data_IF_944456947988
#
_entry.id   IF_944456947988
#
_cell.length_a   1.000
_cell.length_b   1.000
_cell.length_c   1.000
_cell.angle_alpha   90.00
_cell.angle_beta   90.00
_cell.angle_gamma   90.00
#
_symmetry.space_group_name_H-M   'P 1'
#
loop_
_entity.id
_entity.type
_entity.pdbx_description
1 polymer ?
#
# COMPACT_ATOMS: atom_id res chain seq x y z
N UNK A 1 26.83 11.82 -30.57
CA UNK A 1 25.55 12.31 -29.65
C UNK A 1 24.08 11.67 -29.95
N UNK A 2 24.04 11.03 -29.07
CA UNK A 2 22.43 10.36 -29.15
C UNK A 2 22.17 9.84 -27.85
N UNK A 3 21.82 10.53 -26.81
CA UNK A 3 21.07 9.93 -25.50
C UNK A 3 20.50 9.48 -25.49
N UNK A 4 19.71 8.20 -25.51
CA UNK A 4 18.67 7.14 -25.71
C UNK A 4 18.20 7.56 -23.96
N UNK A 5 17.03 8.54 -24.45
CA UNK A 5 16.24 8.71 -23.39
C UNK A 5 15.40 7.19 -23.24
N UNK A 6 15.17 7.19 -21.46
CA UNK A 6 14.96 5.91 -21.14
C UNK A 6 13.00 6.30 -21.08
N UNK A 7 13.12 5.09 -22.40
CA UNK A 7 11.29 5.36 -22.36
C UNK A 7 10.76 5.27 -21.32
N UNK A 8 9.83 6.18 -20.68
CA UNK A 8 8.87 6.02 -19.37
C UNK A 8 8.13 4.59 -20.06
N UNK A 9 8.10 4.10 -18.97
CA UNK A 9 7.77 2.27 -19.43
C UNK A 9 5.71 3.18 -18.72
N UNK A 10 5.30 2.47 -19.62
CA UNK A 10 4.02 3.28 -19.72
C UNK A 10 3.07 2.55 -18.27
N UNK A 11 3.39 2.77 -17.26
CA UNK A 11 3.09 1.90 -16.14
C UNK A 11 1.37 2.42 -15.39
N UNK A 12 1.79 3.65 -16.15
CA UNK A 12 0.00 4.61 -15.91
C UNK A 12 -1.07 4.00 -16.51
N UNK A 13 -1.03 2.77 -17.86
CA UNK A 13 -1.75 3.19 -18.69
C UNK A 13 -2.08 1.33 -18.58
N UNK A 14 -3.08 0.59 -18.41
CA UNK A 14 -3.55 -0.24 -18.45
C UNK A 14 -3.78 -1.30 -19.10
N UNK A 15 -3.20 -0.87 -20.52
CA UNK A 15 -2.67 -1.68 -21.15
C UNK A 15 -1.35 -2.41 -21.71
N UNK A 16 -0.46 -1.49 -20.75
CA UNK A 16 0.67 -2.38 -20.24
C UNK A 16 0.46 -3.41 -19.55
N UNK A 17 -0.01 -3.31 -18.79
CA UNK A 17 -0.16 -4.10 -17.34
C UNK A 17 -0.81 -5.25 -18.00
N UNK A 18 -1.99 -5.73 -18.79
CA UNK A 18 -2.11 -6.48 -19.43
C UNK A 18 -1.34 -6.92 -20.32
N UNK A 19 -0.31 -6.52 -20.99
CA UNK A 19 0.79 -7.18 -22.01
C UNK A 19 2.09 -7.94 -21.33
N UNK A 20 2.11 -7.06 -19.81
CA UNK A 20 3.04 -7.69 -19.45
C UNK A 20 2.50 -9.24 -18.52
N UNK A 21 1.18 -9.17 -18.46
CA UNK A 21 0.93 -10.34 -17.32
C UNK A 21 0.76 -11.61 -18.81
N UNK A 22 0.30 -11.25 -19.55
CA UNK A 22 0.19 -12.19 -20.87
C UNK A 22 1.82 -12.78 -21.11
N UNK A 23 2.73 -12.17 -21.20
CA UNK A 23 4.13 -12.51 -21.01
C UNK A 23 5.06 -13.10 -19.57
N UNK A 24 4.98 -12.69 -18.81
CA UNK A 24 5.14 -12.88 -17.38
C UNK A 24 4.09 -13.17 -16.39
N UNK A 25 3.59 -14.62 -16.74
CA UNK A 25 2.66 -14.95 -15.73
C UNK A 25 3.09 -15.67 -14.08
N UNK A 26 4.39 -15.78 -14.42
CA UNK A 26 5.05 -16.25 -12.68
C UNK A 26 4.55 -15.11 -12.33
N UNK A 27 4.66 -15.32 -10.67
CA UNK A 27 4.68 -14.72 -9.52
C UNK A 27 5.46 -13.68 -8.77
N UNK A 28 5.24 -12.04 -9.22
CA UNK A 28 6.27 -10.90 -9.04
C UNK A 28 5.68 -10.15 -8.04
N UNK A 29 6.62 -9.75 -7.20
CA UNK A 29 6.60 -8.34 -5.92
C UNK A 29 7.25 -7.64 -6.21
N UNK A 30 6.44 -6.33 -6.55
CA UNK A 30 7.08 -5.03 -5.97
C UNK A 30 7.62 -4.92 -4.70
N UNK A 31 8.41 -3.89 -4.37
CA UNK A 31 8.83 -3.92 -3.18
C UNK A 31 9.49 -4.43 -2.11
N UNK A 32 8.73 -5.03 -1.44
CA UNK A 32 8.87 -6.29 -0.35
C UNK A 32 7.86 -7.69 -0.07
N UNK A 33 8.20 -8.38 0.22
CA UNK A 33 7.35 -9.97 0.53
C UNK A 33 6.98 -9.50 1.57
N UNK A 34 5.70 -10.28 1.34
CA UNK A 34 5.23 -10.19 3.07
C UNK A 34 5.74 -10.61 3.97
N UNK A 35 6.89 -11.77 4.19
CA UNK A 35 7.42 -11.91 5.14
C UNK A 35 8.50 -10.73 6.09
N UNK A 36 8.73 -10.21 5.17
CA UNK A 36 9.53 -8.61 5.82
C UNK A 36 8.75 -7.57 6.48
N UNK A 37 6.82 -7.32 6.09
CA UNK A 37 6.00 -6.94 6.32
C UNK A 37 4.72 -7.16 7.25
N UNK A 38 5.43 -8.14 7.27
CA UNK A 38 4.15 -9.23 8.43
C UNK A 38 4.00 -8.53 9.79
N UNK A 39 5.73 -8.21 10.65
CA UNK A 39 5.41 -7.23 11.88
C UNK A 39 4.69 -6.39 11.75
N UNK A 40 4.92 -5.75 11.07
CA UNK A 40 4.34 -4.40 11.03
C UNK A 40 2.71 -4.11 10.32
N UNK A 41 2.20 -5.41 9.85
CA UNK A 41 0.91 -5.17 9.36
C UNK A 41 -0.18 -5.66 10.24
N UNK A 42 0.88 -6.68 11.24
CA UNK A 42 -0.08 -7.23 12.34
C UNK A 42 -0.06 -6.19 13.46
N UNK A 43 0.56 -5.28 13.12
CA UNK A 43 -0.01 -3.95 14.55
C UNK A 43 -0.82 -3.21 14.07
N UNK A 44 -1.58 -2.97 12.66
CA UNK A 44 -2.30 -2.01 12.51
C UNK A 44 -3.91 -2.71 11.78
N UNK A 45 -3.47 -4.19 11.30
CA UNK A 45 -4.45 -4.93 10.70
C UNK A 45 -5.12 -6.49 11.62
N UNK A 46 -6.05 -6.51 11.93
CA UNK A 46 -6.47 -8.02 12.77
C UNK A 46 -6.67 -9.01 11.70
N UNK A 47 -6.68 -10.10 11.97
CA UNK A 47 -6.80 -10.76 11.13
C UNK A 47 -8.47 -11.32 10.61
N UNK A 48 -9.38 -10.85 11.24
CA UNK A 48 -10.34 -10.64 10.94
C UNK A 48 -10.89 -9.35 10.55
N UNK A 49 -10.29 -9.07 10.24
CA UNK A 49 -10.45 -7.51 9.18
C UNK A 49 -10.72 -7.59 7.71
N UNK A 50 -11.75 -6.93 7.08
CA UNK A 50 -11.98 -6.95 6.17
C UNK A 50 -10.88 -5.95 5.30
N UNK A 51 -9.58 -6.49 4.33
CA UNK A 51 -8.56 -5.45 3.63
C UNK A 51 -9.11 -5.76 2.52
N UNK A 52 -8.56 -4.91 1.53
CA UNK A 52 -8.11 -4.55 0.19
C UNK A 52 -6.84 -3.99 0.00
N UNK A 53 -6.36 -5.23 -0.97
CA UNK A 53 -4.73 -4.67 -1.54
C UNK A 53 -4.92 -4.48 -2.85
N UNK A 54 -5.41 -3.21 -2.93
CA UNK A 54 -4.66 -2.36 -4.31
C UNK A 54 -3.80 -2.60 -5.60
N UNK A 55 -4.14 -2.45 -6.83
CA UNK A 55 -3.24 -2.75 -7.84
C UNK A 55 -2.64 -4.41 -7.39
N UNK A 56 -3.00 -5.25 -7.29
CA UNK A 56 -2.77 -6.72 -6.33
C UNK A 56 -1.77 -7.44 -7.73
N UNK A 57 -2.00 -7.25 -8.64
CA UNK A 57 -0.98 -7.92 -9.91
C UNK A 57 -0.87 -9.33 -9.71
N UNK A 58 0.18 -10.28 -10.11
CA UNK A 58 0.01 -11.70 -9.87
C UNK A 58 1.52 -11.56 -8.24
N UNK A 59 1.39 -11.03 -7.49
CA UNK A 59 2.13 -10.91 -6.31
C UNK A 59 1.29 -12.28 -5.23
N UNK A 60 2.15 -12.90 -4.49
CA UNK A 60 1.59 -13.79 -3.54
C UNK A 60 0.98 -13.29 -2.06
N UNK A 61 1.21 -11.64 -2.43
CA UNK A 61 1.28 -11.16 -0.80
C UNK A 61 -0.09 -12.02 0.24
N UNK A 62 -1.21 -11.53 -0.66
CA UNK A 62 -2.60 -12.18 -0.30
C UNK A 62 -2.62 -13.27 -0.12
N UNK A 63 -2.18 -14.29 -0.78
CA UNK A 63 -1.92 -15.88 -0.60
C UNK A 63 -1.48 -15.95 0.95
N UNK A 64 -0.13 -14.70 1.54
CA UNK A 64 0.88 -15.13 2.14
C UNK A 64 0.23 -14.24 3.41
N UNK A 65 -0.97 -13.46 3.37
CA UNK A 65 -1.75 -13.11 4.21
C UNK A 65 -3.04 -14.18 4.70
N UNK A 66 -3.33 -14.72 3.87
CA UNK A 66 -4.59 -15.75 4.22
C UNK A 66 -3.98 -16.83 4.92
N UNK A 67 -2.56 -17.21 4.35
CA UNK A 67 -1.63 -18.40 5.21
C UNK A 67 -1.31 -18.20 6.48
N UNK A 68 -1.16 -16.66 6.52
CA UNK A 68 -0.92 -16.00 8.47
C UNK A 68 -1.81 -15.81 9.20
N UNK A 69 -3.39 -16.14 8.17
CA UNK A 69 -4.58 -16.07 9.24
C UNK A 69 -5.73 -15.41 8.72
N UNK A 70 -5.72 -14.27 7.86
CA UNK A 70 -6.41 -13.45 7.37
C UNK A 70 -7.53 -13.88 7.05
N UNK A 71 -8.46 -13.84 7.11
CA UNK A 71 -10.12 -14.06 6.56
C UNK A 71 -10.62 -13.59 5.66
N UNK A 72 -10.53 -12.41 5.61
CA UNK A 72 -11.57 -11.69 4.45
C UNK A 72 -10.50 -10.66 3.62
N UNK A 73 -9.38 -10.86 2.37
CA UNK A 73 -8.46 -10.42 1.64
C UNK A 73 -9.38 -10.44 0.59
N UNK A 74 -10.16 -8.96 0.22
CA UNK A 74 -9.78 -8.92 -1.87
C UNK A 74 -9.07 -7.91 -2.42
N UNK A 75 -8.87 -8.60 -3.39
CA UNK A 75 -7.58 -8.12 -4.22
C UNK A 75 -8.56 -7.42 -5.79
N UNK A 76 -7.60 -6.33 -5.79
CA UNK A 76 -8.42 -5.74 -7.17
C UNK A 76 -6.76 -5.41 -7.93
N UNK A 77 -7.07 -5.63 -9.27
CA UNK A 77 -6.51 -4.85 -10.36
C UNK A 77 -7.64 -4.15 -11.64
N UNK A 78 -6.68 -3.45 -12.13
CA UNK A 78 -7.42 -2.83 -13.81
C UNK A 78 -7.28 -4.24 -14.92
N UNK A 79 -5.79 -4.97 -14.54
CA UNK A 79 -5.78 -5.94 -15.65
C UNK A 79 -7.09 -6.76 -15.26
N UNK A 80 -7.24 -7.32 -16.53
CA UNK A 80 -8.21 -8.67 -17.02
C UNK A 80 -7.59 -9.24 -16.59
N UNK A 81 -6.56 -9.62 -17.23
CA UNK A 81 -5.44 -10.72 -17.50
C UNK A 81 -5.04 -11.42 -16.27
N UNK A 82 -4.53 -10.35 -15.49
CA UNK A 82 -3.96 -10.89 -14.08
C UNK A 82 -5.51 -11.51 -13.22
N UNK A 83 -6.14 -11.06 -13.08
CA UNK A 83 -7.17 -11.06 -12.38
C UNK A 83 -8.34 -12.67 -12.93
N UNK A 84 -8.11 -13.00 -14.12
CA UNK A 84 -8.40 -14.00 -14.52
C UNK A 84 -7.52 -15.28 -13.96
N UNK A 85 -5.79 -14.85 -14.31
CA UNK A 85 -5.06 -16.13 -14.09
C UNK A 85 -5.17 -15.93 -12.44
N UNK A 86 -5.45 -15.07 -11.48
CA UNK A 86 -5.50 -15.29 -10.08
C UNK A 86 -6.81 -15.41 -9.27
N UNK A 87 -7.83 -15.25 -10.02
CA UNK A 87 -8.84 -16.51 -9.83
C UNK A 87 -9.03 -17.66 -10.19
N UNK A 88 -8.13 -18.39 -11.21
CA UNK A 88 -8.20 -19.50 -11.48
C UNK A 88 -6.77 -20.47 -11.11
N UNK A 89 -6.45 -19.47 -10.09
CA UNK A 89 -5.22 -20.18 -9.38
C UNK A 89 -5.53 -20.38 -7.89
N UNK A 90 -6.18 -19.53 -6.96
CA UNK A 90 -6.74 -19.15 -6.18
C UNK A 90 -8.50 -19.71 -6.15
N UNK A 91 -9.03 -20.42 -6.90
CA UNK A 91 -10.67 -20.55 -7.21
C UNK A 91 -11.33 -21.44 -5.73
N UNK A 92 -10.20 -22.28 -5.19
CA UNK A 92 -9.92 -22.64 -3.76
C UNK A 92 -10.04 -22.38 -2.53
N UNK A 93 -9.38 -21.19 -2.50
CA UNK A 93 -9.50 -20.60 -1.59
C UNK A 93 -10.37 -19.20 -1.35
N UNK A 94 -11.30 -19.23 -0.73
CA UNK A 94 -12.60 -18.59 -0.18
C UNK A 94 -12.15 -17.08 0.37
N UNK A 95 -11.08 -17.03 1.18
CA UNK A 95 -10.70 -15.78 1.70
C UNK A 95 -9.78 -15.27 0.71
N UNK A 96 -9.61 -15.33 -0.26
CA UNK A 96 -9.37 -14.81 -1.20
C UNK A 96 -10.22 -14.52 -2.50
N UNK A 97 -10.11 -13.43 -2.74
CA UNK A 97 -11.38 -12.81 -3.40
C UNK A 97 -10.55 -11.81 -4.52
N UNK A 98 -10.63 -11.97 -5.53
CA UNK A 98 -10.25 -11.70 -6.75
C UNK A 98 -11.41 -10.15 -7.56
N UNK A 99 -10.71 -9.49 -8.04
CA UNK A 99 -11.82 -8.53 -9.07
C UNK A 99 -11.29 -7.75 -9.75
N UNK A 100 -12.06 -7.21 -10.72
CA UNK A 100 -11.28 -6.61 -12.08
C UNK A 100 -11.82 -4.88 -11.85
N UNK A 101 -10.96 -4.38 -11.50
CA UNK A 101 -11.88 -2.70 -11.08
C UNK A 101 -10.32 -1.70 -10.69
N UNK A 102 -10.81 -0.18 -11.96
CA UNK A 102 -10.13 0.51 -11.66
C UNK A 102 -9.89 1.25 -10.18
N UNK A 103 -8.77 1.16 -9.19
CA UNK A 103 -8.71 2.21 -7.64
C UNK A 103 -9.13 3.47 -8.03
N UNK A 104 -9.59 4.45 -8.81
CA UNK A 104 -9.78 5.60 -9.20
C UNK A 104 -11.68 5.17 -9.09
N UNK A 105 -11.86 4.41 -9.06
CA UNK A 105 -13.08 4.24 -9.43
C UNK A 105 -13.84 2.36 -8.95
N UNK A 106 -13.77 2.49 -7.44
CA UNK A 106 -14.18 1.90 -6.63
C UNK A 106 -16.33 1.60 -6.22
N UNK A 107 -16.48 1.72 -7.03
CA UNK A 107 -18.17 2.13 -7.02
C UNK A 107 -18.70 0.98 -6.33
N UNK A 108 -18.34 -0.34 -6.97
CA UNK A 108 -18.80 -1.46 -6.17
C UNK A 108 -18.94 -1.94 -4.73
N UNK A 109 -18.01 -0.65 -4.12
CA UNK A 109 -18.10 -1.22 -2.76
C UNK A 109 -18.42 0.27 -1.71
N UNK A 110 -19.25 -0.02 -0.66
CA UNK A 110 -19.76 0.56 -0.05
C UNK A 110 -18.98 1.35 0.59
N UNK A 111 -19.16 2.51 0.84
CA UNK A 111 -18.54 3.28 1.57
C UNK A 111 -18.43 2.77 3.51
N UNK A 112 -17.22 3.56 3.93
CA UNK A 112 -17.09 2.21 5.25
C UNK A 112 -16.85 1.03 5.18
N UNK A 113 -16.71 0.25 4.34
CA UNK A 113 -16.82 -1.54 4.06
C UNK A 113 -15.66 -1.96 4.42
N UNK A 114 -14.33 -1.29 4.40
CA UNK A 114 -13.03 -1.83 4.82
C UNK A 114 -12.38 -1.33 5.55
N UNK A 115 -11.93 -2.44 6.36
CA UNK A 115 -11.34 -2.13 7.89
C UNK A 115 -9.57 -1.70 7.38
N UNK A 116 -9.09 -2.07 6.33
CA UNK A 116 -7.74 -1.69 5.89
C UNK A 116 -7.84 -1.66 4.17
N UNK A 117 -6.95 -0.71 3.86
CA UNK A 117 -6.38 -0.99 2.31
C UNK A 117 -4.94 -0.99 2.05
N UNK A 118 -4.35 -1.84 1.43
CA UNK A 118 -2.69 -1.78 0.88
C UNK A 118 -2.86 -1.77 -0.12
N UNK A 119 -1.72 -0.51 -0.45
CA UNK A 119 -1.50 -0.28 -1.57
C UNK A 119 0.17 -0.46 -1.50
N UNK A 120 0.71 -1.28 -2.71
CA UNK A 120 2.33 -1.97 -3.10
C UNK A 120 2.97 -1.48 -4.33
N UNK A 121 3.09 -0.16 -4.25
CA UNK A 121 2.99 0.55 -5.39
C UNK A 121 2.44 0.70 -6.37
N UNK A 122 0.90 0.67 -6.64
CA UNK A 122 0.15 1.06 -7.13
C UNK A 122 0.05 2.73 -6.99
N UNK A 123 -0.06 3.33 -6.19
CA UNK A 123 0.34 5.01 -6.70
C UNK A 123 1.61 5.32 -7.23
N UNK A 124 2.27 4.47 -7.30
CA UNK A 124 3.74 4.82 -7.97
C UNK A 124 3.70 4.61 -9.61
N UNK A 125 2.63 3.62 -9.61
CA UNK A 125 2.49 3.20 -11.25
C UNK A 125 1.34 4.30 -11.53
N UNK A 126 0.20 5.00 -10.94
CA UNK A 126 -0.47 5.81 -11.33
C UNK A 126 0.25 7.37 -11.33
N UNK A 127 1.23 7.59 -10.61
CA UNK A 127 2.29 8.91 -11.06
C UNK A 127 3.27 8.52 -12.27
N UNK A 128 3.51 7.24 -12.28
CA UNK A 128 4.13 7.09 -14.01
C UNK A 128 3.43 7.90 -14.72
N UNK A 129 1.84 8.17 -14.94
CA UNK A 129 1.01 8.04 -16.25
C UNK A 129 0.35 9.52 -16.52
N UNK A 130 -0.21 10.00 -17.41
CA UNK A 130 -0.70 11.37 -17.51
C UNK A 130 -1.43 11.75 -16.29
N UNK A 131 -1.83 12.99 -16.29
CA UNK A 131 -2.84 13.39 -15.50
C UNK A 131 -2.94 12.81 -13.86
N UNK A 132 -1.27 12.61 -13.51
CA UNK A 132 -1.24 11.81 -12.59
C UNK A 132 -1.18 12.37 -11.24
N UNK A 133 -1.17 13.96 -10.97
CA UNK A 133 -1.67 13.88 -9.66
C UNK A 133 -3.31 14.00 -9.35
N UNK A 134 -3.96 14.35 -10.63
CA UNK A 134 -5.70 13.84 -10.77
C UNK A 134 -5.90 12.69 -10.19
N UNK A 135 -5.06 11.64 -10.74
CA UNK A 135 -5.70 10.45 -10.97
C UNK A 135 -5.07 9.81 -9.31
N UNK A 136 -3.91 10.25 -8.93
CA UNK A 136 -3.55 10.02 -7.64
C UNK A 136 -4.74 10.41 -6.33
N UNK A 137 -5.59 11.81 -6.54
CA UNK A 137 -6.29 12.36 -6.12
C UNK A 137 -7.63 11.32 -5.73
N UNK A 138 -8.22 10.95 -7.05
CA UNK A 138 -9.06 10.03 -7.15
C UNK A 138 -9.19 8.82 -6.78
N UNK A 139 -7.88 8.33 -6.52
CA UNK A 139 -7.25 6.84 -5.81
C UNK A 139 -7.25 7.24 -4.74
N UNK A 140 -7.00 8.35 -3.91
CA UNK A 140 -7.02 8.58 -2.69
C UNK A 140 -8.47 8.97 -1.58
N UNK A 141 -9.28 9.74 -2.51
CA UNK A 141 -10.55 9.99 -2.41
C UNK A 141 -11.35 8.77 -2.42
N UNK A 142 -11.37 7.84 -2.93
CA UNK A 142 -12.08 6.67 -3.20
C UNK A 142 -11.72 5.54 -2.18
N UNK A 143 -10.33 5.14 -1.97
CA UNK A 143 -9.65 5.08 -0.87
C UNK A 143 -10.18 5.56 0.68
N UNK A 144 -10.21 6.45 0.95
CA UNK A 144 -10.62 7.14 1.72
C UNK A 144 -12.04 7.36 2.47
N UNK A 145 -13.12 6.86 1.01
CA UNK A 145 -14.46 6.85 0.86
C UNK A 145 -14.58 5.62 1.58
N UNK A 146 -13.89 4.21 0.77
CA UNK A 146 -14.14 3.09 1.55
C UNK A 146 -13.63 2.47 2.97
N UNK A 147 -12.92 3.50 3.41
CA UNK A 147 -12.27 3.04 4.30
C UNK A 147 -13.23 3.22 5.60
N UNK A 148 -13.51 2.53 6.52
CA UNK A 148 -13.97 2.59 7.83
C UNK A 148 -13.27 3.71 8.81
N UNK A 149 -14.59 4.30 9.76
CA UNK A 149 -13.71 5.46 10.90
C UNK A 149 -12.72 4.47 11.40
N UNK A 150 -11.30 4.90 11.87
CA UNK A 150 -10.51 4.42 12.30
C UNK A 150 -9.50 3.44 11.54
N UNK A 151 -10.08 3.14 10.08
CA UNK A 151 -9.80 2.24 9.09
C UNK A 151 -7.95 2.76 8.51
N UNK A 152 -7.06 1.56 8.12
CA UNK A 152 -6.24 2.18 7.29
C UNK A 152 -5.71 1.52 5.86
N UNK A 153 -4.71 3.05 5.54
CA UNK A 153 -4.27 2.89 4.58
C UNK A 153 -3.21 2.65 4.69
N UNK A 154 -2.00 1.55 4.39
CA UNK A 154 -0.70 1.65 4.43
C UNK A 154 -0.21 1.66 2.74
N UNK A 155 0.63 2.60 2.63
CA UNK A 155 1.51 2.69 0.98
C UNK A 155 2.42 2.27 1.23
N UNK A 156 2.99 1.42 0.66
CA UNK A 156 4.36 1.20 0.49
C UNK A 156 5.01 1.82 -1.03
N UNK A 157 6.05 2.00 -0.73
CA UNK A 157 6.07 2.90 -2.20
C UNK A 157 7.84 3.18 -2.06
N UNK A 158 8.56 3.58 -2.99
CA UNK A 158 9.65 3.99 -2.89
C UNK A 158 9.68 6.00 -3.20
N UNK A 159 8.28 5.94 -3.15
CA UNK A 159 7.73 7.97 -3.06
C UNK A 159 8.56 8.47 -1.55
N UNK A 160 9.35 9.03 -2.50
CA UNK A 160 9.88 10.18 -0.56
C UNK A 160 9.08 11.13 -0.09
N UNK A 161 9.26 10.99 1.39
CA UNK A 161 8.22 11.67 1.93
C UNK A 161 7.83 13.17 1.41
N UNK A 162 9.18 14.10 1.05
CA UNK A 162 8.60 15.73 0.50
C UNK A 162 7.16 15.70 -0.21
N UNK A 163 7.70 14.64 -1.57
CA UNK A 163 5.97 14.58 -2.49
C UNK A 163 4.97 13.57 -1.85
N UNK A 164 5.28 12.24 -1.15
CA UNK A 164 4.14 11.66 -0.58
C UNK A 164 3.44 12.09 0.47
N UNK A 165 3.44 12.57 1.22
CA UNK A 165 2.93 13.64 2.62
C UNK A 165 2.42 14.56 1.96
N UNK A 166 2.83 15.51 1.26
CA UNK A 166 1.76 16.32 0.52
C UNK A 166 0.21 15.97 -0.04
N UNK A 167 0.74 14.46 -0.89
CA UNK A 167 -0.15 13.84 -1.60
C UNK A 167 -1.52 13.69 -0.34
N UNK A 168 -0.76 12.65 0.48
CA UNK A 168 -1.73 12.07 1.57
C UNK A 168 -2.24 12.61 2.57
N UNK A 169 -1.32 13.96 3.40
CA UNK A 169 -1.93 15.02 3.99
C UNK A 169 -2.97 16.34 3.51
N UNK A 170 -3.19 16.07 2.23
CA UNK A 170 -4.17 16.97 1.88
C UNK A 170 -5.28 16.18 1.73
N UNK A 171 -5.50 14.89 2.22
CA UNK A 171 -6.91 14.38 2.49
C UNK A 171 -7.33 14.90 4.57
N UNK A 172 -7.92 15.82 4.27
CA UNK A 172 -8.27 16.33 5.61
C UNK A 172 -8.71 15.31 6.89
N UNK A 173 -8.62 14.21 6.90
CA UNK A 173 -9.26 12.92 7.53
C UNK A 173 -7.87 12.10 8.36
N UNK A 174 -7.08 12.17 7.69
CA UNK A 174 -5.66 11.01 7.98
C UNK A 174 -4.71 11.47 9.31
N UNK A 175 -4.46 10.77 9.68
CA UNK A 175 -3.03 10.87 10.69
C UNK A 175 -2.28 9.56 10.24
N UNK A 176 -0.80 10.85 9.78
CA UNK A 176 -0.15 9.88 8.87
C UNK A 176 0.76 9.31 9.84
N UNK A 177 1.74 7.99 9.47
CA UNK A 177 3.05 7.42 10.22
C UNK A 177 4.04 7.30 9.28
N UNK A 178 5.07 7.46 9.69
CA UNK A 178 6.17 7.12 8.76
C UNK A 178 6.76 5.84 9.44
N UNK A 179 6.99 4.47 8.51
CA UNK A 179 8.15 3.63 8.61
C UNK A 179 9.07 3.65 7.32
N UNK A 180 10.03 2.67 7.90
CA UNK A 180 10.85 2.79 6.92
C UNK A 180 11.21 1.12 6.82
N UNK A 181 11.96 0.30 5.63
CA UNK A 181 12.55 -0.56 5.55
C UNK A 181 13.53 -1.05 4.90
N UNK A 182 15.02 -1.37 4.88
CA UNK A 182 15.85 -1.62 4.15
C UNK A 182 15.20 -2.52 2.70
N UNK A 183 15.79 -2.26 2.25
CA UNK A 183 15.77 -3.05 0.42
C UNK A 183 16.20 -4.37 0.70
N UNK A 184 15.88 -5.47 0.48
CA UNK A 184 16.71 -6.95 0.37
C UNK A 184 17.65 -7.01 -0.27
N UNK A 185 17.82 -6.41 -1.72
CA UNK A 185 18.94 -6.73 -2.73
C UNK A 185 20.36 -6.13 -1.90
N UNK A 186 20.47 -5.75 -0.58
CA UNK A 186 21.37 -4.90 -0.09
C UNK A 186 21.86 -5.41 1.61
N UNK A 187 20.81 -6.16 1.91
CA UNK A 187 21.12 -5.86 3.32
C UNK A 187 22.22 -6.83 4.01
N UNK A 188 23.04 -6.11 4.06
CA UNK A 188 24.14 -6.48 5.38
C UNK A 188 23.88 -7.03 6.70
N UNK A 189 24.30 -7.70 7.36
CA UNK A 189 23.51 -8.56 8.80
C UNK A 189 23.06 -7.40 9.85
N UNK A 190 23.25 -6.43 9.82
CA UNK A 190 22.34 -5.23 10.51
C UNK A 190 21.48 -4.36 10.66
N UNK A 191 19.71 -5.19 10.62
CA UNK A 191 18.70 -3.92 10.61
C UNK A 191 18.90 -2.89 11.12
N UNK A 192 19.53 -1.55 10.40
CA UNK A 192 19.54 -0.73 11.16
C UNK A 192 18.01 -0.12 11.49
N UNK A 193 16.81 -0.48 11.21
CA UNK A 193 15.75 0.42 11.37
C UNK A 193 14.80 -0.98 11.66
N UNK A 194 13.65 -0.27 13.23
CA UNK A 194 13.03 -1.03 13.75
C UNK A 194 11.56 -0.46 12.99
N UNK A 195 11.32 -1.73 12.36
CA UNK A 195 9.89 -1.43 11.23
C UNK A 195 8.98 -0.88 11.97
N UNK A 196 8.59 -1.81 13.39
CA UNK A 196 7.53 -0.96 14.24
C UNK A 196 7.75 0.15 14.80
N UNK A 197 8.46 1.10 14.93
CA UNK A 197 8.32 2.31 15.08
C UNK A 197 8.96 3.00 14.22
N UNK A 198 7.54 4.14 14.60
CA UNK A 198 7.85 5.08 13.35
C UNK A 198 8.94 5.86 13.55
N UNK A 199 8.92 6.79 12.40
CA UNK A 199 10.03 7.97 12.22
C UNK A 199 9.35 9.09 12.86
N UNK A 200 9.96 10.39 13.24
CA UNK A 200 9.05 11.34 13.47
C UNK A 200 8.74 12.12 12.72
N UNK A 201 7.80 12.26 12.21
CA UNK A 201 7.20 13.55 11.08
C UNK A 201 6.70 14.64 11.72
N UNK A 202 7.83 16.27 11.43
CA UNK A 202 7.40 17.52 11.42
C UNK A 202 7.27 18.08 10.14
N UNK A 203 6.09 18.94 10.24
CA UNK A 203 5.74 19.80 8.91
C UNK A 203 6.28 19.59 7.67
N UNK A 204 7.47 20.32 8.08
CA UNK A 204 8.31 20.53 7.27
C UNK A 204 9.44 19.15 6.55
N UNK A 205 8.86 18.04 7.13
CA UNK A 205 10.23 16.25 6.96
C UNK A 205 11.19 16.70 6.94
N UNK A 206 11.79 17.61 7.98
CA UNK A 206 13.32 18.06 8.23
C UNK A 206 14.03 16.87 9.10
N UNK A 207 13.36 16.45 9.67
CA UNK A 207 13.43 15.64 10.90
C UNK A 207 14.08 14.03 9.92
N UNK A 208 12.93 13.71 9.52
CA UNK A 208 13.09 12.35 8.43
C UNK A 208 14.52 12.11 7.52
N UNK A 209 14.75 13.69 6.87
CA UNK A 209 16.24 14.11 6.09
C UNK A 209 17.06 13.48 7.26
N UNK A 210 17.02 13.87 8.17
CA UNK A 210 18.74 14.40 9.08
C UNK A 210 18.26 12.69 9.44
N UNK A 211 17.56 11.83 9.83
CA UNK A 211 17.64 10.63 10.19
C UNK A 211 17.88 10.20 9.13
N UNK A 212 17.03 10.02 8.01
CA UNK A 212 17.99 8.97 6.89
C UNK A 212 18.99 9.56 5.69
N UNK A 213 19.44 10.55 5.86
CA UNK A 213 20.37 10.73 5.40
C UNK A 213 19.87 11.22 3.82
N UNK A 214 20.45 11.59 3.09
CA UNK A 214 20.44 12.21 1.84
C UNK A 214 19.70 11.32 0.43
N UNK A 215 20.34 10.17 0.90
CA UNK A 215 20.30 8.82 -0.04
C UNK A 215 19.89 7.90 0.72
N UNK A 216 18.50 7.06 1.51
CA UNK A 216 18.42 6.04 1.80
C UNK A 216 18.13 4.77 0.90
N UNK A 217 18.99 3.87 0.98
CA UNK A 217 18.12 3.25 0.26
C UNK A 217 17.12 2.14 0.84
N UNK A 218 16.06 2.70 0.83
CA UNK A 218 14.91 2.43 1.99
C UNK A 218 13.77 2.14 1.13
N UNK A 219 12.58 1.39 1.43
CA UNK A 219 11.19 1.32 0.88
C UNK A 219 10.35 2.70 2.00
N UNK A 220 9.45 3.39 2.20
CA UNK A 220 8.98 3.80 2.96
C UNK A 220 7.44 3.44 2.82
N UNK A 221 6.86 3.49 4.21
CA UNK A 221 5.72 2.96 4.15
C UNK A 221 4.62 3.66 5.10
N UNK A 222 3.82 4.21 4.54
CA UNK A 222 2.87 5.61 5.30
C UNK A 222 1.74 5.10 5.73
N UNK A 223 1.72 5.02 6.91
CA UNK A 223 0.23 4.47 7.48
C UNK A 223 -0.85 5.37 7.72
N UNK A 224 -1.99 5.85 7.18
CA UNK A 224 -2.03 6.70 6.90
C UNK A 224 -3.77 5.88 7.94
N UNK A 225 -4.27 6.61 9.34
CA UNK A 225 -5.07 6.59 10.24
C UNK A 225 -6.77 7.24 9.86
N UNK A 226 -8.14 6.74 9.19
CA UNK A 226 -8.91 7.61 9.13
C UNK A 226 -9.55 7.88 10.08
N UNK A 227 -9.49 9.24 10.87
CA UNK A 227 -10.39 9.75 11.88
C UNK A 227 -10.20 11.47 11.90
N UNK A 228 -11.31 11.79 12.33
CA UNK A 228 -10.82 13.24 12.61
C UNK A 228 -10.56 13.50 14.15
N UNK A 229 -9.58 13.92 14.26
CA UNK A 229 -8.68 14.57 15.55
C UNK A 229 -9.59 15.61 16.55
N UNK A 230 -10.85 14.97 16.49
CA UNK A 230 -12.07 16.21 16.87
C UNK A 230 -13.37 15.65 18.08
N UNK A 231 -13.15 14.45 19.04
CA UNK A 231 -13.98 14.11 19.85
C UNK A 231 -12.86 12.59 20.57
N UNK A 232 -12.64 12.75 21.61
CA UNK A 232 -12.85 11.94 22.74
C UNK A 232 -12.11 10.77 22.54
N UNK A 233 -10.58 10.45 22.79
CA UNK A 233 -10.16 9.19 22.89
C UNK A 233 -9.22 9.80 24.44
N UNK A 234 -10.19 10.13 25.74
CA UNK A 234 -9.81 10.38 26.96
C UNK A 234 -9.50 8.70 27.20
N UNK A 235 -8.23 8.45 28.06
CA UNK A 235 -7.81 7.03 28.67
C UNK A 235 -8.38 5.80 28.52
N UNK A 236 -8.49 4.70 27.72
CA UNK A 236 -8.50 3.04 28.33
C UNK A 236 -7.34 2.36 27.18
N UNK A 237 -6.15 2.96 27.86
CA UNK A 237 -5.32 1.85 28.02
C UNK A 237 -4.89 1.96 29.41
N UNK A 238 -5.06 1.41 30.30
CA UNK A 238 -5.14 0.52 31.33
C UNK A 238 -5.20 -0.89 31.86
N UNK A 239 -4.11 -1.60 31.46
CA UNK A 239 -4.12 -2.51 32.83
C UNK A 239 -5.01 -4.21 32.52
N UNK A 240 -4.44 -5.10 31.42
CA UNK A 240 -4.52 -6.58 32.00
C UNK A 240 -2.93 -6.86 32.39
N UNK A 241 -2.40 -6.70 33.30
CA UNK A 241 -1.70 -7.62 34.16
C UNK A 241 -2.45 -7.47 35.50
N UNK A 242 -2.92 -8.49 35.78
CA UNK A 242 -2.84 -9.78 36.87
C UNK A 242 -2.58 -10.65 36.97
#
# INVERSE_FOLDING_TARGET
MTGGAAASQAYGEAWYWDERYRKEAGPFDWYQKYPALAPLLRLYVAPHHRLLLVGCGNSVFGENMVDDGYQDVVNIDISSVVIDQMKKKYHDKPHLQYMKMDVRSMSDFESGSFNAVIDKGTLDSIMCGQNSQENATKMLEEVNRILKENGVYMLITYGDPSYRLRLLKDMENWTVKLHVIERWEKSSNQNKWELTKPLPLDGDCSSVVSILGPKPDVHYIYVCVKGNDGAGADSSVREVVN
#
